data_IF_482129231598
#
_entry.id   IF_482129231598
#
_cell.length_a   1.000
_cell.length_b   1.000
_cell.length_c   1.000
_cell.angle_alpha   90.00
_cell.angle_beta   90.00
_cell.angle_gamma   90.00
#
_symmetry.space_group_name_H-M   'P 1'
#
loop_
_entity.id
_entity.type
_entity.pdbx_description
1 polymer ?
#
# COMPACT_ATOMS: atom_id res chain seq x y z
N UNK A 1 -3.86 -8.15 -11.36
CA UNK A 1 -4.08 -7.41 -9.95
C UNK A 1 -3.07 -7.32 -9.31
N UNK A 2 -3.07 -5.97 -9.34
CA UNK A 2 -1.75 -5.43 -8.35
C UNK A 2 -1.60 -5.89 -6.27
N UNK A 3 -0.07 -6.33 -6.64
CA UNK A 3 0.23 -6.30 -4.93
C UNK A 3 0.70 -5.53 -4.65
N UNK A 4 1.22 -4.97 -3.44
CA UNK A 4 1.94 -4.37 -2.42
C UNK A 4 2.59 -4.78 -1.53
N UNK A 5 3.78 -4.73 -1.00
CA UNK A 5 4.78 -4.78 -0.35
C UNK A 5 5.12 -3.55 0.43
N UNK A 6 5.17 -3.58 1.88
CA UNK A 6 5.54 -2.50 2.26
C UNK A 6 6.53 -3.01 3.37
N UNK A 7 7.66 -2.16 3.60
CA UNK A 7 8.56 -2.56 4.71
C UNK A 7 8.27 -1.73 5.90
N UNK A 8 8.17 -2.51 6.94
CA UNK A 8 8.20 -1.50 8.48
C UNK A 8 10.21 -1.54 9.13
N UNK A 9 9.96 -0.37 9.98
CA UNK A 9 11.21 -0.11 10.45
C UNK A 9 11.73 -1.77 11.49
N UNK A 10 10.63 -2.16 11.51
CA UNK A 10 10.82 -2.92 12.53
C UNK A 10 11.36 -4.35 12.36
N UNK A 11 11.46 -4.61 10.99
CA UNK A 11 12.07 -5.48 9.73
C UNK A 11 11.07 -6.26 9.48
N UNK A 12 9.55 -5.90 9.98
CA UNK A 12 8.67 -6.55 9.55
C UNK A 12 7.58 -6.28 8.06
N UNK A 13 6.91 -6.93 7.52
CA UNK A 13 6.64 -6.77 6.14
C UNK A 13 5.20 -7.09 6.11
N UNK A 14 4.40 -6.16 5.39
CA UNK A 14 3.05 -6.46 5.35
C UNK A 14 2.86 -6.91 3.72
N UNK A 15 2.00 -7.49 3.67
CA UNK A 15 1.53 -7.53 1.88
C UNK A 15 -0.21 -7.29 1.79
N UNK A 16 -0.53 -6.91 0.63
CA UNK A 16 -1.60 -6.05 0.39
C UNK A 16 -1.90 -6.89 -1.34
N UNK A 17 -3.27 -7.48 -0.93
CA UNK A 17 -3.69 -8.06 -2.41
C UNK A 17 -4.47 -7.20 -3.00
N UNK A 18 -5.28 -7.42 -4.11
CA UNK A 18 -5.42 -6.71 -5.34
C UNK A 18 -6.15 -5.06 -5.09
N UNK A 19 -4.67 -4.48 -5.07
CA UNK A 19 -4.46 -3.30 -4.73
C UNK A 19 -4.55 -2.16 -6.15
N UNK A 20 -5.19 -1.47 -5.78
CA UNK A 20 -6.27 -0.12 -6.49
C UNK A 20 -5.58 0.70 -6.11
N UNK A 21 -5.90 2.11 -7.39
CA UNK A 21 -6.13 3.32 -6.89
C UNK A 21 -4.42 3.90 -5.93
N UNK A 22 -3.27 3.40 -6.50
CA UNK A 22 -2.01 3.75 -5.83
C UNK A 22 -1.59 4.96 -5.84
N UNK A 23 -1.90 6.24 -4.76
CA UNK A 23 -1.60 7.20 -5.39
C UNK A 23 0.17 7.82 -3.92
N UNK A 24 0.91 8.07 -4.36
CA UNK A 24 2.18 8.48 -4.16
C UNK A 24 2.04 10.18 -3.86
N UNK A 25 2.03 10.55 -2.97
CA UNK A 25 1.63 11.94 -2.56
C UNK A 25 0.28 12.32 -2.83
N UNK A 26 -0.66 11.72 -2.35
CA UNK A 26 -1.68 12.19 -2.83
C UNK A 26 -2.37 13.74 -2.37
N UNK A 27 -3.49 14.52 -3.26
CA UNK A 27 -3.26 15.63 -2.79
C UNK A 27 -4.26 15.86 -1.26
N UNK A 28 -3.71 16.52 -0.58
CA UNK A 28 -4.01 17.46 0.59
C UNK A 28 -3.51 16.50 1.94
N UNK A 29 -2.25 15.11 1.15
CA UNK A 29 -1.67 13.73 2.07
C UNK A 29 -0.40 14.07 1.62
N UNK A 30 -0.10 14.91 1.80
CA UNK A 30 1.46 15.01 0.87
C UNK A 30 2.49 13.67 2.11
N UNK A 31 3.16 13.42 2.09
CA UNK A 31 4.67 12.73 2.60
C UNK A 31 3.93 11.45 3.08
N UNK A 32 2.63 10.96 2.10
CA UNK A 32 1.98 9.54 2.25
C UNK A 32 1.76 8.91 1.31
N UNK A 33 1.72 7.34 1.25
CA UNK A 33 1.21 6.42 0.37
C UNK A 33 -0.47 6.04 0.65
N UNK A 34 -1.05 6.21 -0.45
CA UNK A 34 -2.32 5.96 -0.35
C UNK A 34 -3.15 4.77 -1.39
N UNK A 35 -3.47 3.64 -0.70
CA UNK A 35 -4.43 2.77 -1.96
C UNK A 35 -5.64 2.45 -1.34
N UNK A 36 -6.68 1.56 -2.09
CA UNK A 36 -7.72 0.52 -1.71
C UNK A 36 -7.12 -0.72 -2.12
N UNK A 37 -7.54 -1.60 -1.09
CA UNK A 37 -7.14 -3.15 -0.99
C UNK A 37 -8.48 -3.92 -0.48
N UNK A 38 -8.03 -5.36 -1.03
CA UNK A 38 -9.04 -6.24 -0.51
C UNK A 38 -8.78 -6.91 0.78
N UNK A 39 -9.47 -6.72 1.87
CA UNK A 39 -9.52 -7.42 2.93
C UNK A 39 -9.68 -8.61 2.78
N UNK A 40 -8.42 -10.17 2.27
CA UNK A 40 -8.86 -11.57 2.29
C UNK A 40 -9.65 -11.92 3.40
N UNK A 41 -9.57 -11.85 4.81
CA UNK A 41 -9.91 -12.39 6.16
C UNK A 41 -11.27 -11.85 6.59
N UNK A 42 -11.14 -10.54 5.75
CA UNK A 42 -12.94 -10.09 6.02
C UNK A 42 -13.98 -9.48 4.85
N UNK A 43 -13.19 -9.95 3.63
CA UNK A 43 -14.36 -9.77 2.65
C UNK A 43 -14.66 -8.55 1.93
N UNK A 44 -13.63 -7.27 2.93
CA UNK A 44 -14.24 -6.04 2.75
C UNK A 44 -12.88 -5.00 2.01
N UNK A 45 -13.44 -4.02 1.27
CA UNK A 45 -12.50 -3.34 0.90
C UNK A 45 -12.38 -2.03 1.62
N UNK A 46 -10.77 -1.38 1.79
CA UNK A 46 -10.60 -0.72 2.64
C UNK A 46 -9.66 0.04 1.71
N UNK A 47 -10.10 1.25 2.18
CA UNK A 47 -8.66 2.76 2.02
C UNK A 47 -8.08 2.56 2.73
N UNK A 48 -6.26 2.26 2.92
CA UNK A 48 -5.38 2.78 3.76
C UNK A 48 -4.02 3.99 3.43
N UNK A 49 -3.76 4.41 4.24
CA UNK A 49 -3.11 5.69 4.01
C UNK A 49 -1.75 5.18 5.11
N UNK A 50 -0.89 5.54 4.60
CA UNK A 50 0.56 5.38 5.57
C UNK A 50 1.81 6.57 5.23
N UNK A 51 2.35 7.32 6.64
CA UNK A 51 3.15 8.55 6.04
C UNK A 51 4.49 8.01 6.01
N UNK A 52 5.20 8.41 4.59
CA UNK A 52 6.35 7.70 4.39
C UNK A 52 7.80 7.45 5.00
N UNK A 53 7.52 8.85 6.44
CA UNK A 53 8.09 8.96 7.15
C UNK A 53 8.60 7.68 8.27
N UNK A 54 7.51 7.00 8.12
CA UNK A 54 7.42 5.70 9.22
C UNK A 54 7.45 4.13 8.64
N UNK A 55 7.59 4.34 7.03
CA UNK A 55 8.19 3.29 6.12
C UNK A 55 9.79 2.84 5.88
N UNK A 56 10.16 1.79 5.67
CA UNK A 56 11.24 1.82 5.27
C UNK A 56 11.14 1.61 3.93
N UNK A 57 10.34 1.51 3.05
CA UNK A 57 9.96 1.36 1.45
C UNK A 57 8.68 0.37 1.56
N UNK A 58 8.47 0.77 0.20
CA UNK A 58 7.29 -0.14 -0.61
C UNK A 58 7.73 -0.52 -2.16
N UNK A 59 7.03 -1.61 -3.09
CA UNK A 59 7.43 -2.09 -4.10
C UNK A 59 5.95 -2.68 -4.28
N UNK A 60 5.04 -1.68 -5.55
CA UNK A 60 4.01 -2.01 -5.82
C UNK A 60 4.17 -3.20 -7.21
N UNK A 61 3.68 -4.07 -7.31
CA UNK A 61 3.53 -5.26 -8.87
C UNK A 61 3.35 -4.17 -9.99
N UNK A 62 4.13 -4.03 -10.65
CA UNK A 62 3.79 -3.88 -11.88
C UNK A 62 3.91 -5.35 -13.05
N UNK A 63 2.42 -4.77 -13.80
CA UNK A 63 2.01 -5.82 -14.67
C UNK A 63 3.52 -6.51 -15.56
N UNK A 64 3.70 -7.50 -16.04
CA UNK A 64 4.77 -8.01 -16.94
C UNK A 64 4.09 -7.10 -18.22
N UNK A 65 4.70 -6.02 -19.12
CA UNK A 65 4.23 -5.78 -20.41
C UNK A 65 4.05 -7.50 -21.61
#
# INVERSE_FOLDING_TARGET
MKSLIIWLPTGQTMKFEDVRDFDDDPPGYEETIAFNYHGVSTDVRRNAVFMKSHLMGWSLEQGEE
#
